data_IF_210861436882
#
_entry.id   IF_210861436882
#
_cell.length_a   1.000
_cell.length_b   1.000
_cell.length_c   1.000
_cell.angle_alpha   90.00
_cell.angle_beta   90.00
_cell.angle_gamma   90.00
#
_symmetry.space_group_name_H-M   'P 1'
#
loop_
_entity.id
_entity.type
_entity.pdbx_description
1 polymer ?
#
# COMPACT_ATOMS: atom_id res chain seq x y z
N UNK A 1 -5.84 49.18 -0.60
CA UNK A 1 -4.70 50.48 -0.30
C UNK A 1 -5.47 51.31 0.42
N UNK A 2 -6.93 51.91 0.52
CA UNK A 2 -7.24 52.80 1.25
C UNK A 2 -6.57 52.73 2.52
N UNK A 3 -6.75 51.23 3.16
CA UNK A 3 -6.40 51.28 4.79
C UNK A 3 -4.78 51.45 4.82
N UNK A 4 -4.32 51.59 4.05
CA UNK A 4 -2.45 51.17 4.67
C UNK A 4 -1.90 52.71 5.21
N UNK A 5 -2.94 53.47 5.34
CA UNK A 5 -2.48 55.22 5.72
C UNK A 5 -2.68 55.45 7.15
N UNK A 6 -3.48 54.17 7.63
CA UNK A 6 -3.54 53.69 9.15
C UNK A 6 -2.47 52.90 10.10
N UNK A 7 -1.43 52.70 9.06
CA UNK A 7 -0.77 51.44 9.45
C UNK A 7 1.08 52.35 9.91
N UNK A 8 1.47 52.30 10.61
CA UNK A 8 3.17 53.08 10.82
C UNK A 8 3.56 51.97 10.02
N UNK A 9 4.64 52.58 9.06
CA UNK A 9 5.45 51.93 8.10
C UNK A 9 4.77 50.78 6.75
N UNK A 10 3.71 51.45 6.87
CA UNK A 10 2.81 50.85 5.24
C UNK A 10 3.64 51.46 4.27
N UNK A 11 3.14 50.78 2.92
CA UNK A 11 3.67 51.23 1.84
C UNK A 11 2.60 52.86 1.91
N UNK A 12 2.88 53.76 1.02
CA UNK A 12 2.08 54.69 0.36
C UNK A 12 1.96 54.39 -0.43
N UNK A 13 0.10 55.19 -1.53
CA UNK A 13 -0.28 54.73 -2.37
C UNK A 13 0.75 55.26 -3.91
N UNK A 14 1.72 56.19 -3.34
CA UNK A 14 3.00 56.32 -4.17
C UNK A 14 3.83 54.88 -4.73
N UNK A 15 3.99 54.10 -3.94
CA UNK A 15 4.44 53.02 -4.00
C UNK A 15 3.88 51.43 -4.27
N UNK A 16 2.78 51.60 -4.57
CA UNK A 16 1.95 50.39 -4.93
C UNK A 16 2.53 49.58 -6.20
N UNK A 17 3.31 50.16 -6.89
CA UNK A 17 3.62 49.33 -7.99
C UNK A 17 4.92 48.53 -7.02
N UNK A 18 5.77 49.41 -6.35
CA UNK A 18 6.64 48.48 -5.50
C UNK A 18 6.06 47.32 -4.33
N UNK A 19 5.26 47.47 -3.95
CA UNK A 19 4.39 46.74 -2.84
C UNK A 19 4.47 45.20 -3.70
N UNK A 20 3.39 45.55 -4.98
CA UNK A 20 2.85 44.65 -6.12
C UNK A 20 4.12 44.11 -6.32
N UNK A 21 5.64 44.40 -6.88
CA UNK A 21 6.36 43.80 -7.29
C UNK A 21 7.03 42.69 -5.94
N UNK A 22 7.01 43.72 -4.92
CA UNK A 22 7.52 42.08 -3.56
C UNK A 22 6.56 41.83 -3.52
N UNK A 23 5.02 41.84 -3.34
CA UNK A 23 4.54 40.68 -3.52
C UNK A 23 4.08 39.31 -4.22
N UNK A 24 4.53 40.09 -5.46
CA UNK A 24 4.89 39.08 -6.44
C UNK A 24 6.39 38.03 -6.17
N UNK A 25 7.20 39.04 -5.97
CA UNK A 25 8.34 38.12 -5.80
C UNK A 25 8.35 37.23 -4.25
N UNK A 26 7.95 37.83 -3.55
CA UNK A 26 8.03 37.04 -2.31
C UNK A 26 6.74 36.07 -2.18
N UNK A 27 5.67 36.34 -2.64
CA UNK A 27 4.45 35.42 -2.39
C UNK A 27 4.22 34.19 -3.05
N UNK A 28 4.72 34.57 -4.99
CA UNK A 28 4.76 33.62 -5.47
C UNK A 28 5.11 32.34 -5.39
N UNK A 29 6.91 32.37 -4.81
CA UNK A 29 7.05 31.14 -4.27
C UNK A 29 6.94 30.33 -3.38
N UNK A 30 5.66 30.71 -2.65
CA UNK A 30 5.04 30.26 -1.86
C UNK A 30 3.35 29.85 -2.37
N UNK A 31 2.77 29.97 -3.85
CA UNK A 31 1.76 29.59 -4.23
C UNK A 31 0.84 30.42 -4.54
N UNK A 32 1.30 31.94 -3.53
CA UNK A 32 0.08 33.03 -3.69
C UNK A 32 -0.06 33.62 -5.39
N UNK A 33 -1.85 33.36 -5.89
CA UNK A 33 -1.60 34.30 -7.49
C UNK A 33 -2.82 34.72 -7.38
N UNK A 34 -2.52 35.63 -8.60
CA UNK A 34 -3.89 36.38 -8.36
C UNK A 34 -5.14 35.29 -8.87
N UNK A 35 -6.10 35.53 -8.56
CA UNK A 35 -7.43 35.19 -8.69
C UNK A 35 -7.85 35.58 -10.16
N UNK A 36 -7.88 34.15 -10.65
CA UNK A 36 -8.55 34.24 -12.29
C UNK A 36 -7.59 35.26 -13.63
N UNK A 37 -5.79 35.09 -12.62
CA UNK A 37 -4.60 35.48 -13.16
C UNK A 37 -4.44 37.25 -13.31
N UNK A 38 -5.85 37.69 -12.75
CA UNK A 38 -5.84 39.12 -13.12
C UNK A 38 -6.01 40.05 -11.54
N UNK A 39 -4.96 41.01 -11.56
CA UNK A 39 -4.99 41.31 -10.54
C UNK A 39 -5.90 42.23 -9.73
N UNK A 40 -6.66 42.55 -10.59
CA UNK A 40 -8.21 43.04 -9.85
C UNK A 40 -9.09 42.43 -9.36
N UNK A 41 -8.79 41.19 -8.70
CA UNK A 41 -9.44 40.56 -8.23
C UNK A 41 -8.83 39.86 -7.12
N UNK A 42 -7.68 40.58 -6.71
CA UNK A 42 -7.16 40.55 -5.53
C UNK A 42 -6.19 39.00 -5.56
N UNK A 43 -5.52 38.75 -4.39
CA UNK A 43 -4.81 37.35 -4.11
C UNK A 43 -5.47 36.36 -3.53
N UNK A 44 -5.68 35.28 -3.55
CA UNK A 44 -6.04 34.43 -3.23
C UNK A 44 -4.49 33.76 -2.57
N UNK A 45 -4.95 33.30 -1.26
CA UNK A 45 -4.58 32.51 -0.10
C UNK A 45 -4.74 30.99 -0.71
N UNK A 46 -3.87 31.15 -1.99
CA UNK A 46 -3.70 29.25 -1.83
C UNK A 46 -3.33 28.34 -1.02
N UNK A 47 -1.92 28.45 -1.49
CA UNK A 47 -1.24 27.61 -0.35
C UNK A 47 -0.22 27.73 0.45
N UNK A 48 -0.59 29.12 0.72
CA UNK A 48 0.79 29.99 1.71
C UNK A 48 1.71 29.95 2.67
N UNK A 49 1.68 28.95 3.29
CA UNK A 49 2.00 28.50 4.51
C UNK A 49 2.97 27.51 4.15
N UNK A 50 3.47 26.41 3.14
CA UNK A 50 3.87 25.57 2.72
C UNK A 50 4.49 25.86 1.48
N UNK A 51 5.79 25.21 1.51
CA UNK A 51 6.35 24.85 0.10
C UNK A 51 5.91 24.15 -0.65
N UNK A 52 5.90 24.16 -2.17
CA UNK A 52 5.52 23.38 -3.67
C UNK A 52 5.52 22.17 -3.25
N UNK A 53 6.96 21.72 -2.71
CA UNK A 53 7.05 20.39 -2.07
C UNK A 53 6.44 19.75 -0.92
N UNK A 54 6.24 20.27 0.21
CA UNK A 54 5.65 20.04 1.36
C UNK A 54 4.08 19.88 1.13
N UNK A 55 3.46 20.97 -0.25
CA UNK A 55 2.17 20.08 -0.58
C UNK A 55 1.87 19.08 -1.51
N UNK A 56 3.16 19.02 -2.00
CA UNK A 56 3.03 17.36 -2.59
C UNK A 56 2.63 16.33 -1.85
N UNK A 57 3.97 16.55 -0.86
CA UNK A 57 4.04 15.14 -0.27
C UNK A 57 2.67 15.38 0.89
N UNK A 58 2.01 16.43 1.27
CA UNK A 58 0.32 16.53 2.18
C UNK A 58 -0.57 15.72 1.15
N UNK A 59 -0.45 16.24 -0.40
CA UNK A 59 -1.58 15.57 -0.98
C UNK A 59 -1.60 13.93 -1.81
N UNK A 60 -0.27 13.63 -1.43
CA UNK A 60 0.44 12.25 -1.72
C UNK A 60 -0.80 11.53 -0.14
N UNK A 61 -0.02 11.84 0.92
CA UNK A 61 -0.64 11.47 2.35
C UNK A 61 -1.38 11.65 2.29
N UNK A 62 -3.03 12.93 1.85
CA UNK A 62 -4.15 12.55 1.95
C UNK A 62 -5.12 12.61 0.85
N UNK A 63 -4.34 12.20 -0.10
CA UNK A 63 -4.69 11.24 -1.77
C UNK A 63 -4.90 9.96 -1.14
N UNK A 64 -3.59 9.21 -0.69
CA UNK A 64 -3.57 7.33 -0.41
C UNK A 64 -4.75 7.39 1.17
N UNK A 65 -5.30 8.38 1.78
CA UNK A 65 -6.13 8.11 3.06
C UNK A 65 -7.12 8.10 2.40
N UNK A 66 -7.73 9.18 1.73
CA UNK A 66 -8.97 9.35 0.52
C UNK A 66 -9.56 8.20 -0.05
N UNK A 67 -7.97 7.23 -0.68
CA UNK A 67 -8.44 6.26 -1.53
C UNK A 67 -8.15 4.80 -0.34
N UNK A 68 -7.56 5.00 0.10
CA UNK A 68 -7.63 3.61 1.24
C UNK A 68 -8.46 3.40 2.36
N UNK A 69 -8.74 4.68 2.83
CA UNK A 69 -9.89 4.36 3.96
C UNK A 69 -11.56 4.73 3.65
N UNK A 70 -11.80 4.97 2.58
CA UNK A 70 -12.77 4.83 2.14
C UNK A 70 -13.63 6.19 2.64
N UNK A 71 -12.75 7.00 3.87
CA UNK A 71 -12.83 8.19 4.10
C UNK A 71 -13.80 9.02 3.84
N UNK A 72 -14.88 9.90 3.82
CA UNK A 72 -15.59 10.35 3.07
C UNK A 72 -15.20 12.45 3.46
N UNK A 73 -14.69 12.69 4.58
CA UNK A 73 -13.95 13.42 5.14
C UNK A 73 -12.61 13.40 4.52
N UNK A 74 -11.66 12.53 4.23
CA UNK A 74 -10.46 12.44 3.68
C UNK A 74 -10.41 12.71 2.26
N UNK A 75 -11.47 12.28 1.67
CA UNK A 75 -12.21 12.92 0.17
C UNK A 75 -12.65 13.92 0.11
N UNK A 76 -13.36 14.45 0.70
CA UNK A 76 -13.62 16.16 1.12
C UNK A 76 -12.38 16.54 1.08
N UNK A 77 -11.61 16.86 1.86
CA UNK A 77 -10.08 17.29 2.43
C UNK A 77 -9.46 17.22 0.85
N UNK A 78 -9.20 16.18 0.36
CA UNK A 78 -8.47 15.41 -1.01
C UNK A 78 -9.29 17.09 -2.10
N UNK A 79 -10.66 16.57 -2.47
CA UNK A 79 -10.72 17.90 -3.28
C UNK A 79 -10.45 19.03 -3.38
N UNK A 80 -10.87 19.83 -1.97
CA UNK A 80 -10.46 20.81 -1.29
C UNK A 80 -9.07 21.37 -1.90
N UNK A 81 -8.20 20.38 -1.13
CA UNK A 81 -6.81 20.75 -1.02
C UNK A 81 -6.22 20.52 -2.78
N UNK A 82 -7.03 20.17 -3.82
CA UNK A 82 -6.76 19.81 -5.38
C UNK A 82 -7.53 20.80 -5.77
N UNK A 83 -8.12 21.50 -5.39
CA UNK A 83 -8.53 22.93 -5.86
C UNK A 83 -7.73 23.90 -5.54
N UNK A 84 -6.99 24.08 -4.56
CA UNK A 84 -6.33 24.94 -3.63
C UNK A 84 -5.10 24.67 -4.26
N UNK A 85 -4.36 23.48 -4.87
CA UNK A 85 -2.94 23.30 -5.73
C UNK A 85 -3.41 23.78 -6.87
N UNK A 86 -4.30 23.90 -7.49
CA UNK A 86 -4.55 23.97 -9.20
C UNK A 86 -4.90 25.55 -9.01
N UNK A 87 -5.20 26.10 -7.88
CA UNK A 87 -5.16 27.61 -8.42
C UNK A 87 -3.62 27.92 -7.51
N UNK A 88 -2.92 27.42 -7.01
CA UNK A 88 -1.39 27.74 -6.63
C UNK A 88 -0.61 27.44 -8.05
N UNK A 89 -1.41 27.25 -8.99
CA UNK A 89 -0.48 26.39 -10.04
C UNK A 89 0.92 25.22 -9.89
N UNK A 90 0.16 24.47 -8.68
CA UNK A 90 1.41 23.34 -8.64
C UNK A 90 0.39 22.25 -8.80
N UNK A 91 1.59 21.97 -9.84
CA UNK A 91 0.83 20.31 -10.94
C UNK A 91 0.87 19.30 -9.73
N UNK A 92 0.31 18.13 -9.41
CA UNK A 92 0.17 17.06 -8.66
C UNK A 92 -0.20 16.01 -10.03
N UNK A 93 0.46 15.94 -10.91
CA UNK A 93 0.34 15.30 -11.70
C UNK A 93 0.98 13.58 -11.12
N UNK A 94 0.52 12.30 -11.42
CA UNK A 94 -0.07 10.83 -10.75
C UNK A 94 1.69 11.00 -10.23
N UNK A 95 2.15 11.01 -9.66
CA UNK A 95 4.12 10.69 -9.03
C UNK A 95 3.64 9.74 -7.95
N UNK A 96 4.07 9.02 -8.60
CA UNK A 96 4.13 7.00 -7.32
C UNK A 96 4.73 8.33 -5.96
N UNK A 97 3.86 8.00 -4.93
CA UNK A 97 4.01 8.59 -3.69
C UNK A 97 5.82 7.93 -3.61
N UNK A 98 6.50 8.65 -2.70
CA UNK A 98 7.74 8.19 -2.35
C UNK A 98 7.39 7.29 -1.22
N UNK A 99 6.28 7.63 -0.33
CA UNK A 99 5.78 7.14 1.26
C UNK A 99 3.95 6.50 0.55
N UNK A 100 4.13 5.29 0.61
CA UNK A 100 2.61 4.65 0.47
C UNK A 100 1.94 3.55 1.76
N UNK A 101 0.92 3.17 1.83
CA UNK A 101 0.50 2.28 2.74
C UNK A 101 -0.14 1.31 1.90
N UNK A 102 -0.01 0.10 2.24
CA UNK A 102 -0.39 -1.43 1.71
C UNK A 102 -1.44 -2.05 2.19
N UNK A 103 -1.33 -1.51 3.29
CA UNK A 103 -2.55 -2.48 4.04
C UNK A 103 -3.69 -1.74 4.94
N UNK A 104 -4.93 -2.07 5.04
CA UNK A 104 -6.20 -1.01 5.97
C UNK A 104 -5.74 -1.28 7.54
N UNK A 105 -4.94 -1.89 8.06
CA UNK A 105 -4.52 -2.17 9.58
C UNK A 105 -4.35 -0.98 10.26
N UNK A 106 -5.52 -0.69 11.31
CA UNK A 106 -5.36 1.09 11.84
C UNK A 106 -4.68 0.11 13.31
N UNK A 107 -3.35 0.15 13.07
CA UNK A 107 -2.28 -0.44 14.28
C UNK A 107 -1.73 1.43 15.04
N UNK A 108 -1.98 1.29 16.21
CA UNK A 108 -1.67 2.94 16.53
C UNK A 108 -0.15 2.84 16.39
N UNK A 109 0.39 3.86 16.01
CA UNK A 109 1.65 4.03 15.80
C UNK A 109 2.61 4.22 17.08
N UNK A 110 1.68 4.35 17.92
CA UNK A 110 2.85 4.65 19.60
C UNK A 110 3.22 3.53 19.95
N UNK A 111 2.67 2.13 19.14
CA UNK A 111 3.46 0.92 19.59
C UNK A 111 4.53 0.66 18.30
N UNK A 112 4.99 1.44 17.37
CA UNK A 112 6.01 1.00 16.90
C UNK A 112 7.35 2.05 17.49
N UNK A 113 7.95 1.92 18.32
CA UNK A 113 9.27 2.27 19.00
C UNK A 113 9.88 2.93 17.60
N UNK A 114 10.43 4.14 17.97
CA UNK A 114 10.95 4.91 17.17
C UNK A 114 12.59 4.29 17.31
N UNK A 115 13.20 3.19 17.40
CA UNK A 115 14.79 2.63 18.02
C UNK A 115 15.39 3.72 16.83
N UNK A 116 15.84 4.46 18.02
CA UNK A 116 17.23 5.58 17.64
C UNK A 116 16.91 6.79 15.93
N UNK A 117 17.34 7.34 16.62
CA UNK A 117 17.77 8.30 16.00
C UNK A 117 18.41 8.13 14.33
N UNK A 118 18.47 6.90 14.28
CA UNK A 118 19.40 5.87 13.25
C UNK A 118 18.90 5.49 12.35
N UNK A 119 17.23 5.41 12.82
CA UNK A 119 16.65 3.97 12.16
C UNK A 119 15.71 5.58 11.31
N UNK A 120 15.58 6.75 11.73
CA UNK A 120 14.61 8.40 10.97
C UNK A 120 15.86 9.02 9.77
N UNK A 121 17.46 8.31 10.39
CA UNK A 121 18.29 9.03 9.64
C UNK A 121 18.21 8.03 8.18
N UNK A 122 18.25 6.52 8.44
CA UNK A 122 18.25 5.96 7.52
C UNK A 122 16.57 5.94 6.63
N UNK A 123 15.98 5.91 7.36
CA UNK A 123 14.33 6.34 6.37
C UNK A 123 14.14 7.88 5.24
N UNK A 124 15.13 8.48 6.02
CA UNK A 124 15.33 9.87 5.01
C UNK A 124 16.46 9.94 4.32
N UNK A 125 17.68 8.88 4.41
CA UNK A 125 18.53 8.87 3.54
C UNK A 125 17.76 8.01 2.49
N UNK A 126 17.08 6.50 2.78
CA UNK A 126 16.25 5.69 1.46
C UNK A 126 15.50 6.74 0.61
N UNK A 127 14.50 7.46 1.28
CA UNK A 127 13.67 8.62 0.07
C UNK A 127 14.32 9.93 -0.50
N UNK A 128 15.84 10.06 0.36
CA UNK A 128 16.83 10.94 -0.85
C UNK A 128 17.15 9.78 -1.97
N UNK A 129 17.26 8.83 -1.82
CA UNK A 129 17.47 7.69 -3.17
C UNK A 129 16.91 7.41 -3.83
N UNK A 130 15.39 6.87 -3.10
CA UNK A 130 14.22 7.02 -3.94
C UNK A 130 14.07 8.07 -4.93
N UNK A 131 13.88 9.63 -4.06
CA UNK A 131 13.42 10.49 -5.11
C UNK A 131 14.93 11.19 -6.25
N UNK A 132 16.04 10.67 -5.62
CA UNK A 132 17.20 10.80 -6.85
C UNK A 132 17.42 9.96 -7.46
N UNK A 133 16.56 8.43 -7.33
CA UNK A 133 16.78 7.08 -8.56
C UNK A 133 17.93 7.04 -8.28
N UNK A 134 18.69 6.93 -6.99
CA UNK A 134 20.34 6.52 -7.09
C UNK A 134 20.09 4.96 -6.60
N UNK A 135 20.96 4.56 -7.34
CA UNK A 135 21.24 3.14 -7.01
C UNK A 135 22.32 3.06 -5.44
N UNK A 136 21.93 1.90 -4.55
CA UNK A 136 21.97 2.17 -2.96
C UNK A 136 22.57 0.48 -2.93
N UNK A 137 23.37 0.48 -1.79
CA UNK A 137 24.20 -0.69 -1.43
C UNK A 137 23.38 -1.27 -0.05
N UNK A 138 22.77 -1.98 0.14
CA UNK A 138 22.16 -2.95 1.61
C UNK A 138 22.89 -3.60 2.00
N UNK A 139 22.92 -3.84 3.34
CA UNK A 139 23.13 -4.96 3.88
C UNK A 139 21.57 -5.58 4.90
N UNK A 140 21.22 -7.16 5.00
CA UNK A 140 20.46 -7.60 5.34
C UNK A 140 21.54 -7.78 7.18
N UNK A 141 20.46 -7.77 8.10
CA UNK A 141 20.72 -8.09 9.28
C UNK A 141 20.20 -9.70 9.87
N UNK A 142 21.00 -10.39 10.10
CA UNK A 142 20.80 -12.17 10.29
C UNK A 142 19.53 -11.79 11.30
N UNK A 143 18.40 -12.10 10.97
CA UNK A 143 17.52 -11.70 11.83
C UNK A 143 16.29 -12.93 12.38
N UNK A 144 15.90 -13.50 13.18
CA UNK A 144 14.74 -14.95 13.29
C UNK A 144 13.76 -14.17 12.91
N UNK A 145 12.97 -14.65 11.41
CA UNK A 145 12.14 -14.50 10.99
C UNK A 145 12.25 -13.40 9.52
N UNK A 146 13.28 -13.40 8.51
CA UNK A 146 13.71 -13.61 7.47
C UNK A 146 13.00 -14.31 6.52
N UNK A 147 12.85 -13.76 5.30
CA UNK A 147 12.12 -15.32 4.08
C UNK A 147 12.85 -15.54 4.20
N UNK A 148 12.95 -17.31 3.69
CA UNK A 148 13.76 -18.37 4.07
C UNK A 148 14.70 -18.06 2.58
N UNK A 149 14.68 -17.44 1.38
CA UNK A 149 15.14 -17.32 0.10
C UNK A 149 15.89 -15.87 0.35
N UNK A 150 15.96 -15.25 1.35
CA UNK A 150 16.92 -14.33 0.87
C UNK A 150 18.21 -14.29 1.42
N UNK A 151 19.38 -13.78 0.15
CA UNK A 151 21.00 -14.04 0.62
C UNK A 151 21.03 -12.91 1.52
N UNK A 152 22.45 -13.83 2.50
CA UNK A 152 22.56 -13.24 3.19
C UNK A 152 23.96 -12.06 2.56
N UNK A 153 23.95 -10.92 3.37
CA UNK A 153 24.83 -10.52 3.03
C UNK A 153 24.71 -8.89 2.20
N UNK A 154 25.64 -8.53 1.73
CA UNK A 154 25.43 -7.19 0.73
C UNK A 154 24.89 -6.99 -0.84
N UNK A 155 23.92 -6.24 -0.92
CA UNK A 155 23.13 -6.44 -2.48
C UNK A 155 23.19 -4.58 -2.90
N UNK A 156 22.57 -5.10 -4.17
CA UNK A 156 22.81 -3.47 -4.74
C UNK A 156 21.03 -3.50 -5.64
N UNK A 157 20.48 -2.36 -5.23
CA UNK A 157 19.52 -2.03 -5.64
C UNK A 157 19.15 -0.91 -6.12
N UNK A 158 17.78 -0.66 -6.82
CA UNK A 158 17.28 0.86 -6.95
C UNK A 158 16.10 0.49 -6.45
N UNK A 159 16.15 1.50 -5.25
CA UNK A 159 14.83 1.92 -4.66
C UNK A 159 13.27 2.37 -5.26
N UNK A 160 12.22 2.10 -4.99
CA UNK A 160 11.22 2.16 -5.74
C UNK A 160 10.16 3.03 -4.98
N UNK A 161 10.36 2.47 -3.59
CA UNK A 161 8.89 2.97 -2.71
C UNK A 161 9.13 2.71 -1.10
N UNK A 162 9.01 3.68 -0.86
CA UNK A 162 8.74 3.01 1.54
C UNK A 162 6.87 2.53 1.11
N UNK A 163 6.89 1.60 1.59
CA UNK A 163 5.33 0.92 2.30
C UNK A 163 4.82 1.17 3.63
N UNK A 164 4.25 1.76 4.32
CA UNK A 164 4.19 0.68 5.50
C UNK A 164 2.84 -0.50 5.55
N UNK A 165 2.95 -1.30 6.20
CA UNK A 165 2.36 -2.51 5.97
C UNK A 165 2.34 -3.07 7.63
N UNK A 166 1.14 -3.52 7.96
CA UNK A 166 0.74 -3.89 9.49
C UNK A 166 1.24 -2.96 9.89
N UNK A 167 2.48 -3.69 10.48
CA UNK A 167 2.85 -3.10 11.83
C UNK A 167 4.70 -2.06 11.91
N UNK A 168 4.87 -1.94 10.06
CA UNK A 168 6.19 -1.46 10.12
C UNK A 168 7.04 -1.06 8.53
N UNK A 169 6.88 -0.36 8.67
CA UNK A 169 7.79 0.23 7.08
C UNK A 169 8.83 -0.64 6.66
N UNK A 170 8.46 -0.74 4.86
CA UNK A 170 9.20 -1.20 3.72
C UNK A 170 9.59 -0.77 3.12
N UNK A 171 10.61 -0.95 2.44
CA UNK A 171 11.47 -0.58 1.42
C UNK A 171 11.26 -2.02 0.10
N UNK A 172 10.32 -0.94 -0.64
CA UNK A 172 10.23 -1.95 -2.09
C UNK A 172 11.38 -1.35 -2.64
N UNK A 173 11.74 -1.86 -3.16
CA UNK A 173 13.11 -2.20 -4.21
C UNK A 173 13.43 -2.94 -5.57
N UNK A 174 14.12 -2.43 -6.56
CA UNK A 174 14.34 -3.60 -7.90
C UNK A 174 15.94 -3.81 -7.43
N UNK A 175 16.01 -5.16 -7.48
CA UNK A 175 17.42 -5.98 -7.20
C UNK A 175 18.02 -5.18 -8.94
N UNK A 176 19.50 -4.81 -8.62
CA UNK A 176 20.30 -4.83 -9.32
C UNK A 176 20.82 -5.81 -10.61
N UNK A 177 19.79 -5.63 -11.43
CA UNK A 177 20.16 -6.86 -12.75
C UNK A 177 21.08 -6.99 -12.83
N UNK A 178 22.48 -7.09 -13.34
CA UNK A 178 23.46 -7.37 -14.04
C UNK A 178 23.21 -7.98 -15.42
N UNK A 179 23.47 -6.85 -16.53
CA UNK A 179 23.11 -7.24 -17.71
C UNK A 179 21.49 -6.90 -18.31
N UNK A 180 20.80 -7.73 -17.76
CA UNK A 180 19.18 -7.64 -18.61
C UNK A 180 18.55 -6.50 -18.12
N UNK A 181 18.71 -5.45 -17.53
CA UNK A 181 17.96 -4.14 -17.16
C UNK A 181 16.76 -4.24 -16.35
N UNK A 182 16.45 -5.59 -15.98
CA UNK A 182 15.43 -5.50 -15.55
C UNK A 182 15.82 -6.93 -14.14
N UNK A 183 15.38 -6.15 -12.97
CA UNK A 183 15.38 -6.80 -12.02
C UNK A 183 14.46 -7.38 -11.62
N UNK A 184 14.30 -8.60 -10.25
CA UNK A 184 13.27 -8.83 -9.08
C UNK A 184 12.83 -7.69 -8.26
N UNK A 185 11.89 -7.45 -8.47
CA UNK A 185 10.76 -6.23 -7.33
C UNK A 185 10.50 -6.89 -5.87
N UNK A 186 11.21 -6.98 -4.72
CA UNK A 186 11.36 -7.15 -3.81
C UNK A 186 10.44 -5.73 -2.27
N UNK A 187 9.94 -6.39 -1.61
CA UNK A 187 9.71 -6.22 0.02
C UNK A 187 10.62 -6.18 1.17
N UNK A 188 11.30 -5.27 1.57
CA UNK A 188 11.57 -5.67 2.96
C UNK A 188 11.70 -4.50 4.43
N UNK A 189 11.41 -4.98 5.53
CA UNK A 189 11.33 -4.55 6.51
C UNK A 189 12.44 -3.73 6.85
N UNK A 190 12.24 -1.87 6.67
CA UNK A 190 13.46 -1.19 6.60
C UNK A 190 14.24 -1.71 8.15
N UNK A 191 13.96 -1.78 9.42
CA UNK A 191 14.87 -2.15 10.80
C UNK A 191 15.45 -3.34 10.16
N UNK A 192 15.48 -4.30 9.00
CA UNK A 192 16.28 -5.39 9.16
C UNK A 192 17.34 -4.82 8.04
N UNK A 193 17.47 -4.14 7.47
CA UNK A 193 18.32 -3.50 6.30
C UNK A 193 19.48 -2.58 6.88
N UNK A 194 20.45 -2.61 6.57
CA UNK A 194 21.69 -1.24 6.56
C UNK A 194 21.74 -0.48 5.62
N UNK A 195 21.50 0.32 5.40
CA UNK A 195 22.09 1.23 3.97
C UNK A 195 23.77 1.53 4.28
N UNK A 196 24.74 0.56 3.18
CA UNK A 196 26.05 0.73 3.27
C UNK A 196 26.41 2.07 2.74
N UNK A 197 25.78 2.00 1.66
CA UNK A 197 26.26 2.96 0.78
C UNK A 197 24.94 3.34 -0.45
N UNK A 198 24.98 4.75 -0.63
CA UNK A 198 24.52 5.03 -1.89
C UNK A 198 25.39 5.78 -2.63
N UNK A 199 25.40 4.82 -3.80
CA UNK A 199 26.28 5.43 -5.02
C UNK A 199 26.01 6.59 -5.83
N UNK A 200 26.92 7.75 -5.37
CA UNK A 200 26.95 8.88 -6.06
C UNK A 200 27.02 8.80 -7.53
N UNK A 201 26.32 9.60 -8.45
CA UNK A 201 25.82 9.42 -10.05
C UNK A 201 25.55 8.32 -10.93
N UNK A 202 25.49 7.24 -9.63
CA UNK A 202 24.54 6.32 -10.90
C UNK A 202 23.31 6.53 -10.34
N UNK A 203 22.30 7.04 -11.61
CA UNK A 203 21.19 7.07 -11.09
C UNK A 203 20.68 6.23 -12.68
N UNK A 204 19.11 5.89 -11.86
CA UNK A 204 18.68 5.37 -13.08
C UNK A 204 17.43 6.24 -14.27
N UNK A 205 17.54 5.76 -15.50
CA UNK A 205 16.95 6.19 -16.35
C UNK A 205 15.57 6.86 -16.06
N UNK A 206 14.79 8.11 -16.57
CA UNK A 206 13.32 8.43 -15.85
C UNK A 206 11.94 6.80 -16.22
N UNK A 207 12.59 6.74 -17.73
CA UNK A 207 11.61 5.45 -18.47
C UNK A 207 12.04 4.38 -17.57
N UNK A 208 13.16 3.89 -17.21
CA UNK A 208 13.19 2.42 -16.51
C UNK A 208 12.73 2.69 -15.53
N UNK A 209 12.96 4.24 -14.61
CA UNK A 209 12.23 3.74 -12.80
C UNK A 209 10.78 3.73 -13.01
N UNK A 210 10.02 4.68 -14.07
CA UNK A 210 8.60 4.65 -14.38
C UNK A 210 7.89 3.22 -14.86
N UNK A 211 8.83 2.65 -15.77
CA UNK A 211 8.75 1.34 -15.56
C UNK A 211 8.95 0.27 -14.68
N UNK A 212 9.49 0.57 -13.85
CA UNK A 212 9.28 -0.45 -12.81
C UNK A 212 8.41 0.27 -11.35
N UNK A 213 8.39 1.31 -11.32
CA UNK A 213 6.91 1.74 -10.49
C UNK A 213 5.69 1.38 -11.50
N UNK A 214 5.37 1.18 -12.09
CA UNK A 214 4.32 0.43 -13.27
C UNK A 214 4.09 -0.75 -12.99
N UNK A 215 5.31 -1.41 -13.06
CA UNK A 215 5.51 -2.89 -12.70
C UNK A 215 5.05 -3.38 -10.82
N UNK A 216 5.38 -2.52 -10.29
CA UNK A 216 5.29 -2.76 -8.86
C UNK A 216 3.71 -2.49 -8.73
N UNK A 217 3.32 -1.24 -9.06
CA UNK A 217 1.74 -0.79 -9.04
C UNK A 217 0.97 -2.10 -9.26
N UNK A 218 1.21 -3.36 -10.66
CA UNK A 218 0.62 -4.21 -10.89
C UNK A 218 0.93 -4.96 -10.07
N UNK A 219 1.52 -5.32 -9.75
CA UNK A 219 2.32 -6.35 -8.18
C UNK A 219 1.52 -6.34 -6.99
N UNK A 220 1.18 -4.98 -6.59
CA UNK A 220 0.58 -4.64 -5.27
C UNK A 220 -0.73 -5.01 -5.57
N UNK A 221 -1.18 -4.53 -6.65
CA UNK A 221 -2.55 -4.15 -7.07
C UNK A 221 -3.09 -6.08 -7.44
N UNK A 222 -2.45 -7.09 -8.07
CA UNK A 222 -2.94 -8.45 -8.11
C UNK A 222 -2.45 -9.11 -6.73
N UNK A 223 -1.51 -9.04 -6.58
CA UNK A 223 -1.02 -9.49 -4.88
C UNK A 223 -1.80 -9.34 -4.01
N UNK A 224 -2.28 -8.05 -3.55
CA UNK A 224 -3.39 -7.27 -2.71
C UNK A 224 -2.06 -7.93 -1.18
N UNK A 225 -1.40 -7.73 -1.45
CA UNK A 225 -0.21 -7.97 0.25
C UNK A 225 1.22 -7.09 -0.92
N UNK A 226 2.30 -7.39 -0.01
CA UNK A 226 3.35 -7.22 -0.09
C UNK A 226 4.25 -7.89 -0.66
N UNK A 227 4.17 -9.30 -0.45
CA UNK A 227 5.06 -10.18 -1.01
C UNK A 227 5.03 -10.30 -2.71
N UNK A 228 5.65 -10.39 -3.51
CA UNK A 228 5.65 -10.30 -4.92
C UNK A 228 6.54 -11.82 -5.25
N UNK A 229 6.85 -12.57 -4.28
CA UNK A 229 7.50 -14.01 -5.03
C UNK A 229 8.82 -14.17 -5.32
N UNK A 230 9.74 -14.89 -5.64
CA UNK A 230 11.18 -15.10 -5.75
C UNK A 230 11.30 -15.14 -7.42
N UNK A 231 10.31 -15.13 -8.38
CA UNK A 231 10.64 -15.62 -9.44
C UNK A 231 10.50 -13.97 -10.50
N UNK A 232 11.30 -13.69 -10.99
CA UNK A 232 11.13 -12.81 -12.03
C UNK A 232 10.40 -12.44 -13.35
N UNK A 233 10.44 -14.02 -13.79
CA UNK A 233 9.85 -14.49 -15.33
C UNK A 233 8.22 -14.35 -14.77
N UNK A 234 7.51 -15.07 -13.47
CA UNK A 234 6.74 -14.57 -13.00
C UNK A 234 5.87 -13.24 -12.71
N UNK A 235 6.96 -12.85 -12.09
CA UNK A 235 6.50 -11.28 -11.98
C UNK A 235 6.41 -10.36 -12.96
N UNK A 236 7.28 -10.25 -14.23
CA UNK A 236 7.12 -9.46 -15.74
C UNK A 236 5.71 -10.14 -16.48
N UNK A 237 5.19 -12.09 -16.23
CA UNK A 237 3.93 -12.15 -16.48
C UNK A 237 2.45 -11.52 -16.01
N UNK A 238 2.85 -11.72 -14.57
CA UNK A 238 2.08 -10.91 -13.77
C UNK A 238 1.85 -9.41 -14.34
N UNK A 239 2.62 -8.46 -14.75
CA UNK A 239 3.17 -7.59 -14.90
C UNK A 239 2.61 -7.07 -16.61
N UNK A 240 2.04 -7.84 -17.07
CA UNK A 240 1.88 -8.11 -18.47
C UNK A 240 0.71 -6.96 -18.88
N UNK A 241 0.66 -6.06 -19.53
CA UNK A 241 -0.73 -5.44 -20.10
C UNK A 241 -1.75 -6.08 -20.90
N UNK A 242 -1.62 -7.52 -20.85
CA UNK A 242 -2.83 -8.12 -21.40
C UNK A 242 -3.46 -8.97 -20.42
N UNK A 243 -4.89 -8.76 -19.73
CA UNK A 243 -5.34 -9.66 -19.19
C UNK A 243 -5.31 -10.49 -18.57
N UNK A 244 -5.91 -11.18 -20.49
CA UNK A 244 -5.26 -12.61 -20.59
C UNK A 244 -4.39 -13.35 -20.59
N UNK A 245 -3.00 -12.86 -20.52
CA UNK A 245 -1.85 -13.25 -20.17
C UNK A 245 -1.59 -13.55 -18.80
N UNK A 246 -2.36 -12.33 -17.65
CA UNK A 246 -2.18 -12.48 -16.38
C UNK A 246 -2.94 -13.56 -16.28
N UNK A 247 -4.42 -13.81 -16.59
CA UNK A 247 -5.20 -14.82 -15.87
C UNK A 247 -4.54 -16.39 -16.14
N UNK A 248 -3.29 -16.47 -16.99
CA UNK A 248 -3.07 -17.90 -16.98
C UNK A 248 -2.20 -18.13 -15.96
N UNK A 249 -1.60 -17.04 -15.10
CA UNK A 249 -0.62 -17.34 -13.82
C UNK A 249 -1.23 -17.05 -12.89
N UNK A 250 -2.56 -17.17 -12.68
CA UNK A 250 -3.02 -16.96 -11.46
C UNK A 250 -3.88 -18.37 -10.93
N UNK A 251 -3.39 -18.69 -10.07
CA UNK A 251 -4.45 -19.98 -9.21
C UNK A 251 -5.38 -19.72 -8.67
N UNK A 252 -6.93 -20.62 -8.66
CA UNK A 252 -8.16 -20.30 -8.17
C UNK A 252 -8.12 -20.69 -6.60
N UNK A 253 -7.64 -20.18 -5.68
CA UNK A 253 -7.78 -20.10 -4.01
C UNK A 253 -9.81 -20.38 -4.12
N UNK A 254 -9.90 -21.39 -3.63
CA UNK A 254 -11.49 -21.71 -3.28
C UNK A 254 -12.24 -21.93 -2.13
N UNK A 255 -12.88 -21.76 -1.70
CA UNK A 255 -12.97 -22.12 0.09
C UNK A 255 -14.61 -22.05 0.03
N UNK A 256 -15.48 -22.78 0.70
CA UNK A 256 -16.53 -22.36 0.88
C UNK A 256 -16.71 -21.95 3.09
N UNK A 257 -17.76 -21.28 3.11
CA UNK A 257 -17.78 -20.52 4.55
C UNK A 257 -19.32 -20.74 5.43
N UNK A 258 -19.25 -20.65 6.66
CA UNK A 258 -20.40 -20.33 7.08
C UNK A 258 -21.32 -19.15 7.09
N UNK A 259 -22.45 -18.96 7.27
CA UNK A 259 -23.54 -17.72 7.07
C UNK A 259 -22.29 -16.56 7.91
N UNK A 260 -22.30 -16.76 8.89
CA UNK A 260 -21.83 -15.73 10.28
C UNK A 260 -20.95 -14.85 9.46
N UNK A 261 -19.62 -15.83 9.42
CA UNK A 261 -18.19 -15.41 8.41
C UNK A 261 -18.47 -14.68 7.23
N UNK A 262 -19.31 -14.85 6.45
CA UNK A 262 -19.47 -14.86 5.29
C UNK A 262 -18.84 -12.99 4.90
N UNK A 263 -19.78 -12.75 5.50
CA UNK A 263 -19.63 -10.94 5.59
C UNK A 263 -18.51 -10.20 5.52
N UNK A 264 -17.96 -10.84 7.11
CA UNK A 264 -16.69 -10.37 7.33
C UNK A 264 -15.46 -10.73 5.83
N UNK A 265 -15.88 -11.88 4.75
CA UNK A 265 -15.15 -12.61 4.40
C UNK A 265 -15.17 -11.59 3.03
N UNK A 266 -16.39 -11.04 2.54
CA UNK A 266 -16.80 -10.25 1.74
C UNK A 266 -15.39 -8.67 1.78
N UNK A 267 -15.72 -8.30 2.93
CA UNK A 267 -15.33 -7.20 3.72
C UNK A 267 -13.55 -7.16 3.38
N UNK A 268 -13.01 -8.47 4.23
CA UNK A 268 -11.68 -8.30 3.68
C UNK A 268 -10.97 -8.98 2.49
N UNK A 269 -11.72 -9.31 1.50
CA UNK A 269 -11.63 -9.30 -0.06
C UNK A 269 -11.41 -8.05 -0.75
N UNK A 270 -11.81 -7.14 0.03
CA UNK A 270 -11.83 -5.54 -0.87
C UNK A 270 -10.37 -4.97 -1.43
N UNK A 271 -9.56 -6.03 -0.28
CA UNK A 271 -7.85 -5.21 -1.16
C UNK A 271 -7.63 -6.14 -2.30
N UNK A 272 -8.35 -7.08 -2.83
CA UNK A 272 -8.00 -7.77 -4.01
C UNK A 272 -8.63 -7.26 -5.18
N UNK A 273 -8.29 -7.49 -6.38
CA UNK A 273 -9.18 -6.76 -7.40
C UNK A 273 -10.48 -7.51 -7.74
N UNK A 274 -11.55 -6.86 -7.65
CA UNK A 274 -13.19 -7.24 -7.84
C UNK A 274 -13.16 -8.16 -9.04
N UNK A 275 -12.67 -8.11 -10.11
CA UNK A 275 -12.38 -9.16 -11.15
C UNK A 275 -12.36 -9.95 -10.90
N UNK A 276 -10.98 -10.27 -9.80
CA UNK A 276 -10.43 -11.78 -9.47
C UNK A 276 -11.36 -12.29 -8.07
N UNK A 277 -12.26 -11.69 -8.10
CA UNK A 277 -13.51 -12.28 -6.73
C UNK A 277 -14.67 -12.58 -7.10
N UNK A 278 -14.70 -14.10 -6.75
CA UNK A 278 -16.21 -14.27 -6.99
C UNK A 278 -16.73 -14.59 -5.74
N UNK A 279 -18.11 -14.07 -5.55
CA UNK A 279 -18.78 -14.55 -4.30
C UNK A 279 -20.40 -15.65 -4.79
N UNK A 280 -20.14 -16.41 -3.61
CA UNK A 280 -21.68 -17.17 -3.76
C UNK A 280 -22.91 -16.06 -3.88
N UNK A 281 -23.65 -16.31 -4.17
CA UNK A 281 -25.54 -15.91 -3.95
C UNK A 281 -26.21 -16.55 -3.09
N UNK A 282 -27.04 -15.17 -2.59
CA UNK A 282 -27.85 -15.74 -1.42
C UNK A 282 -28.73 -17.04 -1.27
N UNK A 283 -28.87 -17.72 -0.30
CA UNK A 283 -29.94 -18.89 -0.14
C UNK A 283 -31.10 -18.15 -0.39
N UNK A 284 -31.90 -19.28 -0.63
CA UNK A 284 -33.25 -19.15 -1.33
C UNK A 284 -34.11 -18.21 0.17
N UNK A 285 -35.00 -16.80 0.12
CA UNK A 285 -35.08 -16.63 1.69
C UNK A 285 -34.58 -15.47 2.06
N UNK A 286 -33.23 -15.50 1.93
CA UNK A 286 -32.18 -14.98 2.41
C UNK A 286 -32.47 -12.91 1.68
N UNK A 287 -32.24 -12.39 2.62
CA UNK A 287 -32.05 -11.11 2.20
C UNK A 287 -30.74 -10.53 2.23
N UNK A 288 -30.05 -10.14 1.33
CA UNK A 288 -28.49 -9.67 1.45
C UNK A 288 -28.51 -8.00 0.93
N UNK A 289 -27.68 -7.53 1.13
CA UNK A 289 -27.00 -6.34 0.90
C UNK A 289 -26.21 -6.51 0.00
N UNK A 290 -26.36 -6.51 -1.40
CA UNK A 290 -25.39 -6.95 -2.28
C UNK A 290 -24.91 -5.89 -2.88
N UNK A 291 -23.33 -6.04 -2.83
CA UNK A 291 -22.23 -5.12 -3.63
C UNK A 291 -22.47 -4.56 -4.90
N UNK A 292 -22.73 -3.29 -5.20
CA UNK A 292 -22.80 -3.81 -6.28
C UNK A 292 -22.10 -3.69 -7.65
N UNK A 293 -20.76 -3.99 -7.30
CA UNK A 293 -19.72 -4.48 -8.25
C UNK A 293 -19.13 -5.57 -7.81
N UNK A 294 -19.71 -6.74 -6.97
CA UNK A 294 -19.16 -7.96 -6.61
C UNK A 294 -19.91 -8.49 -7.29
N UNK A 295 -18.85 -9.71 -8.14
CA UNK A 295 -19.98 -10.39 -8.90
C UNK A 295 -20.80 -12.03 -7.94
N UNK A 296 -21.86 -11.83 -7.38
CA UNK A 296 -22.32 -13.04 -7.29
C UNK A 296 -22.84 -14.15 -8.17
N UNK A 297 -21.73 -14.79 -8.35
CA UNK A 297 -22.19 -15.53 -9.56
C UNK A 297 -21.69 -17.51 -9.10
N UNK A 298 -21.21 -17.77 -7.87
CA UNK A 298 -21.05 -19.10 -7.66
C UNK A 298 -22.35 -19.16 -6.75
N UNK A 299 -22.66 -20.80 -7.22
CA UNK A 299 -24.18 -21.16 -7.03
C UNK A 299 -23.99 -21.41 -4.77
N UNK A 300 -24.70 -21.23 -4.14
CA UNK A 300 -25.02 -21.79 -2.64
C UNK A 300 -25.01 -22.86 -3.01
N UNK A 301 -24.39 -23.57 -2.09
CA UNK A 301 -24.57 -24.68 -1.24
C UNK A 301 -25.66 -25.46 -0.96
N UNK A 302 -26.13 -26.90 -0.44
CA UNK A 302 -27.25 -27.16 0.18
C UNK A 302 -27.67 -26.37 1.24
N UNK A 303 -29.15 -25.81 1.71
CA UNK A 303 -29.58 -25.18 2.68
C UNK A 303 -28.56 -26.26 3.98
N UNK A 304 -28.50 -27.71 3.99
CA UNK A 304 -28.25 -28.21 4.93
C UNK A 304 -26.56 -28.60 5.29
N UNK A 305 -25.97 -28.03 4.09
CA UNK A 305 -24.28 -27.80 4.36
C UNK A 305 -24.12 -27.25 5.36
N UNK A 306 -23.09 -27.26 6.65
CA UNK A 306 -22.75 -26.43 7.02
C UNK A 306 -21.67 -24.80 6.60
N UNK A 307 -21.16 -25.32 5.48
CA UNK A 307 -20.45 -24.01 4.64
C UNK A 307 -21.30 -23.92 3.44
N UNK A 308 -22.21 -23.04 3.10
CA UNK A 308 -22.88 -23.30 2.14
C UNK A 308 -22.29 -22.03 1.17
N UNK A 309 -21.67 -21.27 1.42
CA UNK A 309 -21.32 -20.04 0.91
C UNK A 309 -19.77 -19.93 -0.22
N UNK A 310 -19.63 -20.60 -1.15
CA UNK A 310 -18.75 -20.67 -1.76
C UNK A 310 -17.85 -19.65 -2.24
N UNK A 311 -16.79 -19.33 -2.54
CA UNK A 311 -15.73 -17.92 -2.48
C UNK A 311 -14.31 -18.39 -3.18
N UNK A 312 -14.55 -17.46 -4.39
CA UNK A 312 -13.45 -18.31 -5.52
C UNK A 312 -12.72 -16.69 -5.41
N UNK A 313 -11.15 -16.58 -5.67
CA UNK A 313 -10.75 -15.80 -5.60
C UNK A 313 -8.83 -16.27 -6.69
N UNK A 314 -8.71 -15.49 -7.60
CA UNK A 314 -7.75 -15.71 -8.97
C UNK A 314 -6.69 -14.92 -8.15
N UNK A 315 -5.28 -15.55 -7.60
CA UNK A 315 -4.09 -15.25 -7.36
C UNK A 315 -2.63 -15.65 -7.90
N UNK A 316 -1.81 -14.61 -7.83
CA UNK A 316 -0.79 -15.14 -7.46
C UNK A 316 -0.14 -16.51 -7.31
N UNK A 317 0.36 -17.57 -7.48
CA UNK A 317 0.57 -18.53 -7.24
C UNK A 317 1.68 -18.07 -5.79
N UNK A 318 2.45 -17.15 -5.44
CA UNK A 318 3.22 -16.75 -4.47
C UNK A 318 2.50 -15.99 -2.94
N UNK A 319 1.14 -15.77 -3.53
CA UNK A 319 0.12 -14.96 -2.45
C UNK A 319 -0.25 -16.40 -2.02
N UNK A 320 -1.22 -17.05 -2.78
CA UNK A 320 -1.37 -18.34 -1.86
C UNK A 320 -0.85 -19.38 -1.02
N UNK A 321 0.86 -19.71 -1.69
CA UNK A 321 1.59 -20.49 -1.68
C UNK A 321 2.45 -19.52 0.20
N UNK A 322 2.41 -18.69 -0.27
CA UNK A 322 3.64 -18.24 0.97
C UNK A 322 3.53 -16.60 1.26
N UNK A 323 2.41 -15.90 1.29
CA UNK A 323 2.05 -14.82 2.08
C UNK A 323 1.30 -15.53 2.97
N UNK A 324 1.98 -14.50 4.41
CA UNK A 324 1.33 -14.84 5.71
C UNK A 324 0.26 -14.15 5.99
N UNK A 325 -0.12 -13.13 5.43
CA UNK A 325 -1.25 -12.30 6.00
C UNK A 325 -2.35 -13.11 5.28
N UNK A 326 -2.46 -13.50 3.84
CA UNK A 326 -3.36 -14.29 3.30
C UNK A 326 -4.00 -15.38 4.48
N UNK A 327 -2.43 -16.69 4.30
CA UNK A 327 -3.15 -17.15 4.92
C UNK A 327 -3.25 -17.34 6.57
N UNK A 328 -2.29 -16.21 7.63
CA UNK A 328 -3.10 -15.96 9.21
C UNK A 328 -4.77 -15.37 8.76
N UNK A 329 -4.76 -14.36 8.00
CA UNK A 329 -6.39 -13.91 7.51
C UNK A 329 -7.25 -15.15 7.57
N UNK A 330 -6.97 -16.19 6.53
CA UNK A 330 -7.86 -17.20 6.56
C UNK A 330 -8.13 -18.06 7.19
N UNK A 331 -6.66 -18.50 7.71
CA UNK A 331 -6.86 -19.83 9.12
C UNK A 331 -7.53 -19.08 10.12
N UNK A 332 -7.66 -17.85 10.47
CA UNK A 332 -8.10 -17.19 11.88
C UNK A 332 -9.60 -17.22 11.83
N UNK A 333 -10.54 -17.67 10.76
CA UNK A 333 -11.74 -17.91 10.91
C UNK A 333 -11.95 -19.45 11.47
N UNK A 334 -11.24 -20.41 11.34
CA UNK A 334 -10.90 -21.88 12.07
C UNK A 334 -11.97 -22.56 10.92
N UNK A 335 -12.37 -23.06 12.29
CA UNK A 335 -14.00 -23.90 11.21
C UNK A 335 -14.79 -23.76 10.83
N UNK A 336 -15.07 -21.76 10.87
CA UNK A 336 -16.22 -21.16 10.33
C UNK A 336 -15.84 -21.21 8.50
N UNK A 337 -14.36 -21.53 7.81
CA UNK A 337 -14.48 -22.10 6.33
C UNK A 337 -13.90 -23.24 6.15
N UNK A 338 -14.25 -23.74 4.99
CA UNK A 338 -13.57 -25.32 4.40
C UNK A 338 -12.81 -24.70 2.90
N UNK A 339 -11.55 -24.87 2.88
CA UNK A 339 -10.74 -24.99 1.94
C UNK A 339 -10.64 -25.95 0.67
N UNK A 340 -11.26 -25.28 -0.35
CA UNK A 340 -11.40 -26.98 -0.87
C UNK A 340 -10.06 -26.80 -2.12
N UNK A 341 -9.15 -25.41 -2.79
CA UNK A 341 -8.68 -25.59 -3.38
C UNK A 341 -7.65 -24.12 -3.27
N UNK A 342 -5.94 -24.62 -3.39
CA UNK A 342 -5.61 -25.51 -3.85
C UNK A 342 -5.46 -26.62 -2.24
N UNK A 343 -4.95 -28.02 -2.97
CA UNK A 343 -4.72 -29.07 -2.13
C UNK A 343 -3.89 -28.99 -0.84
N UNK A 344 -2.59 -28.60 -1.01
CA UNK A 344 -1.42 -28.05 -0.31
C UNK A 344 -2.31 -26.62 0.81
N UNK A 345 -2.92 -25.93 0.37
CA UNK A 345 -3.79 -24.94 1.52
C UNK A 345 -4.85 -25.55 2.57
N UNK A 346 -5.64 -26.46 1.76
CA UNK A 346 -6.31 -26.90 2.15
C UNK A 346 -5.45 -28.18 3.39
N UNK A 347 -4.96 -29.23 3.04
CA UNK A 347 -4.30 -29.63 4.07
C UNK A 347 -3.15 -28.81 5.20
N UNK A 348 -2.87 -28.00 4.73
CA UNK A 348 -2.27 -26.76 5.89
C UNK A 348 -2.79 -26.04 6.77
N UNK A 349 -4.62 -25.81 6.08
CA UNK A 349 -5.65 -25.70 7.26
C UNK A 349 -6.03 -26.88 8.00
N UNK A 350 -6.25 -27.74 7.20
CA UNK A 350 -6.95 -29.03 8.33
C UNK A 350 -5.45 -29.23 9.75
N UNK A 351 -4.34 -29.74 8.85
CA UNK A 351 -2.86 -29.54 9.79
C UNK A 351 -3.41 -28.36 10.98
N UNK A 352 -3.47 -27.63 10.98
CA UNK A 352 -3.02 -26.24 12.00
C UNK A 352 -4.75 -26.59 12.76
N UNK A 353 -5.79 -26.92 12.30
CA UNK A 353 -7.18 -27.14 13.42
C UNK A 353 -6.81 -28.52 14.28
N UNK A 354 -5.92 -29.16 13.28
CA UNK A 354 -5.91 -30.80 14.17
C UNK A 354 -4.69 -30.80 15.14
N UNK A 355 -3.67 -30.12 15.05
CA UNK A 355 -2.77 -29.10 15.93
C UNK A 355 -3.38 -28.60 17.16
N UNK A 356 -4.06 -27.61 16.68
CA UNK A 356 -4.70 -26.92 17.66
C UNK A 356 -5.33 -27.84 18.77
N UNK A 357 -6.65 -28.73 18.01
CA UNK A 357 -7.47 -29.64 19.13
C UNK A 357 -6.32 -30.40 19.79
N UNK A 358 -5.41 -30.74 19.06
CA UNK A 358 -4.56 -31.61 20.07
C UNK A 358 -3.59 -30.93 21.27
N UNK A 359 -3.62 -29.67 20.98
CA UNK A 359 -2.81 -29.02 22.74
C UNK A 359 -4.43 -29.04 23.70
N UNK A 360 -5.80 -28.60 23.33
CA UNK A 360 -6.83 -28.56 24.26
C UNK A 360 -6.89 -29.96 24.87
N UNK A 361 -6.55 -30.93 24.35
CA UNK A 361 -7.11 -32.24 24.59
C UNK A 361 -5.69 -32.86 25.00
N UNK A 362 -4.60 -32.38 24.77
CA UNK A 362 -4.06 -32.81 25.83
C UNK A 362 -3.58 -32.05 27.58
N UNK A 363 -3.97 -30.90 27.32
CA UNK A 363 -4.61 -29.69 28.67
C UNK A 363 -5.50 -30.34 29.50
N UNK A 364 -6.62 -30.63 29.09
CA UNK A 364 -7.69 -31.10 29.24
C UNK A 364 -7.36 -32.59 30.14
N UNK A 365 -6.81 -33.41 29.55
CA UNK A 365 -6.02 -34.74 30.16
C UNK A 365 -4.99 -34.48 31.57
N UNK A 366 -4.02 -33.35 31.08
CA UNK A 366 -3.54 -33.28 32.19
C UNK A 366 -3.79 -32.44 33.73
N UNK A 367 -5.34 -32.26 33.15
CA UNK A 367 -6.40 -31.41 34.39
C UNK A 367 -7.04 -32.52 35.08
N UNK A 368 -7.40 -33.57 34.21
CA UNK A 368 -8.70 -34.95 34.54
C UNK A 368 -7.23 -35.69 35.32
N UNK A 369 -6.23 -35.77 35.41
CA UNK A 369 -4.72 -36.59 36.36
C UNK A 369 -4.10 -35.77 37.45
N UNK A 370 -5.01 -34.71 38.24
CA UNK A 370 -3.95 -34.11 39.09
C UNK A 370 -2.88 -34.80 40.17
N UNK A 371 -2.97 -36.59 39.97
CA UNK A 371 -1.93 -36.67 41.24
C UNK A 371 -1.43 -38.14 40.50
N UNK A 372 0.04 -37.30 39.42
CA UNK A 372 0.90 -38.82 39.63
C UNK A 372 2.17 -38.04 40.13
#
# INVERSE_FOLDING_TARGET
IERTEAIPGAYLPSEAATLRKDLEKLLTPYGFRHRNDNVRHGYAIGTALLSAHRLREIHGVVSQAAGRLADPTAQDLLRELEQRLTWGGIAVDGTTPVRAFANRSIVSTALVRPDSLAAERQAEALETAIVKRGRIELERYATVGSFADSPNGSFRVWPLQLLFHNIGWYLVFEEDAIGTGVGLIRSERIDRLALRRSERGNRRGDDAHAQALKRLELLLHHSGGIYFGDNLEAQLRLASPSARLRARHLITLRFCCQSWCFAFIREGLQRYPIEHTRFSKPLAGELWWHHPKAPHVLEPGSPADTHPYPVELDLPPWTVERDIDLRNWLFGFGAGIRIDSPAALRDEHRQKLEAALAVYQAASRAMADPVA
#
